data_IF_116676081768
#
_entry.id   IF_116676081768
#
_cell.length_a   1.000
_cell.length_b   1.000
_cell.length_c   1.000
_cell.angle_alpha   90.00
_cell.angle_beta   90.00
_cell.angle_gamma   90.00
#
_symmetry.space_group_name_H-M   'P 1'
#
loop_
_entity.id
_entity.type
_entity.pdbx_description
1 polymer ?
#
# COMPACT_ATOMS: atom_id res chain seq x y z
N UNK A 1 -16.75 21.43 68.51
CA UNK A 1 -15.73 21.28 67.22
C UNK A 1 -15.96 20.13 66.73
N UNK A 2 -16.25 19.64 65.71
CA UNK A 2 -16.02 18.38 64.24
C UNK A 2 -15.45 18.30 63.04
N UNK A 3 -13.96 17.90 63.50
CA UNK A 3 -12.55 18.06 62.51
C UNK A 3 -13.25 17.05 61.08
N UNK A 4 -13.85 17.18 59.89
CA UNK A 4 -14.22 16.02 58.93
C UNK A 4 -13.11 16.33 57.96
N UNK A 5 -12.22 14.93 58.19
CA UNK A 5 -11.21 14.81 57.41
C UNK A 5 -11.66 13.97 55.72
N UNK A 6 -11.20 15.03 54.81
CA UNK A 6 -11.90 14.41 53.66
C UNK A 6 -10.52 14.10 53.27
N UNK A 7 -10.56 12.55 52.28
CA UNK A 7 -9.27 12.22 51.97
C UNK A 7 -9.76 12.07 50.48
N UNK A 8 -8.84 12.80 50.04
CA UNK A 8 -8.75 12.56 48.41
C UNK A 8 -8.05 11.13 48.32
N UNK A 9 -8.70 10.50 47.11
CA UNK A 9 -8.30 9.31 46.76
C UNK A 9 -7.06 9.78 45.23
N UNK A 10 -6.04 10.31 44.99
CA UNK A 10 -5.73 10.29 43.93
C UNK A 10 -5.55 8.87 42.82
N UNK A 11 -6.19 8.80 41.92
CA UNK A 11 -6.21 7.91 40.98
C UNK A 11 -5.17 8.30 40.55
N UNK A 12 -4.34 7.90 40.26
CA UNK A 12 -3.14 7.43 39.18
C UNK A 12 -3.07 6.46 38.09
N UNK A 13 -3.66 7.47 37.11
CA UNK A 13 -3.71 6.33 35.83
C UNK A 13 -2.53 6.43 35.21
N UNK A 14 -2.13 4.71 35.56
CA UNK A 14 -1.11 4.20 34.52
C UNK A 14 -1.61 4.70 32.90
N UNK A 15 -0.87 5.40 32.53
CA UNK A 15 -0.72 5.41 31.40
C UNK A 15 0.02 4.24 30.40
N UNK A 16 -0.57 2.86 29.89
CA UNK A 16 0.33 2.32 28.86
C UNK A 16 0.42 3.08 27.75
N UNK A 17 1.64 3.29 27.43
CA UNK A 17 2.47 4.06 26.22
C UNK A 17 2.06 3.13 25.24
N UNK A 18 1.80 2.73 24.69
CA UNK A 18 2.01 1.18 23.68
C UNK A 18 3.10 1.99 22.57
N UNK A 19 4.66 2.39 22.96
CA UNK A 19 5.63 2.73 22.09
C UNK A 19 5.38 1.55 20.83
N UNK A 20 5.00 1.73 19.85
CA UNK A 20 5.63 1.57 18.10
C UNK A 20 6.43 1.60 17.33
N UNK A 21 7.24 0.89 18.28
CA UNK A 21 8.86 0.53 17.71
C UNK A 21 8.83 0.36 16.00
N UNK A 22 9.38 1.66 15.88
CA UNK A 22 9.37 1.26 14.16
C UNK A 22 10.31 0.12 14.38
N UNK A 23 9.79 -0.61 12.87
CA UNK A 23 10.50 -1.99 12.83
C UNK A 23 11.88 -1.80 12.09
N UNK A 24 13.24 -2.10 12.12
CA UNK A 24 14.21 -2.05 11.91
C UNK A 24 14.31 -3.20 10.65
N UNK A 25 13.96 -2.01 9.58
CA UNK A 25 13.78 -3.25 8.44
C UNK A 25 15.45 -3.88 7.93
N UNK A 26 16.50 -3.57 8.40
CA UNK A 26 17.60 -3.88 7.89
C UNK A 26 18.03 -4.96 9.12
N UNK A 27 17.67 -5.57 10.38
CA UNK A 27 17.94 -6.07 11.31
C UNK A 27 18.18 -7.48 10.76
N UNK A 28 17.92 -8.24 9.65
CA UNK A 28 17.80 -8.98 9.53
C UNK A 28 16.78 -10.07 7.94
N UNK A 29 17.21 -10.65 7.43
CA UNK A 29 16.33 -10.80 6.22
C UNK A 29 14.66 -11.17 6.15
N UNK A 30 14.48 -11.80 7.68
CA UNK A 30 12.99 -11.57 7.82
C UNK A 30 11.94 -10.68 7.77
N UNK A 31 13.19 -9.09 8.53
CA UNK A 31 12.05 -7.82 8.45
C UNK A 31 12.55 -7.49 7.38
N UNK A 32 13.80 -7.42 6.43
CA UNK A 32 13.73 -7.00 5.20
C UNK A 32 12.35 -7.55 4.32
N UNK A 33 12.20 -8.91 4.30
CA UNK A 33 11.22 -9.59 3.34
C UNK A 33 10.01 -8.77 3.93
N UNK A 34 9.69 -8.78 5.23
CA UNK A 34 8.25 -8.00 6.05
C UNK A 34 8.15 -6.35 5.49
N UNK A 35 8.99 -5.74 5.57
CA UNK A 35 8.81 -4.06 5.55
C UNK A 35 8.84 -3.85 3.98
N UNK A 36 9.58 -4.94 3.26
CA UNK A 36 9.17 -4.55 1.72
C UNK A 36 7.72 -5.52 0.89
N UNK A 37 7.03 -6.37 1.61
CA UNK A 37 5.82 -6.62 1.76
C UNK A 37 4.60 -5.25 2.16
N UNK A 38 5.07 -5.10 2.94
CA UNK A 38 3.95 -3.90 4.04
C UNK A 38 4.31 -2.63 2.89
N UNK A 39 5.49 -2.42 2.32
CA UNK A 39 5.31 -1.22 0.92
C UNK A 39 4.77 -1.33 -0.27
N UNK A 40 4.78 -2.87 -0.24
CA UNK A 40 3.91 -3.26 -1.09
C UNK A 40 2.33 -3.15 -1.28
N UNK A 41 1.90 -3.74 -0.11
CA UNK A 41 0.53 -3.73 0.59
C UNK A 41 -0.23 -2.16 0.70
N UNK A 42 1.05 -0.98 0.62
CA UNK A 42 0.65 0.09 0.77
C UNK A 42 0.25 0.29 -0.52
N UNK A 43 1.38 0.23 -1.43
CA UNK A 43 1.29 0.95 -2.56
C UNK A 43 0.07 0.24 -3.41
N UNK A 44 -0.30 -0.65 -3.28
CA UNK A 44 -2.08 -1.61 -3.94
C UNK A 44 -3.30 -0.89 -3.31
N UNK A 45 -2.93 -1.03 -2.06
CA UNK A 45 -3.98 0.23 -1.47
C UNK A 45 -4.12 1.61 -2.31
N UNK A 46 -3.38 2.11 -2.40
CA UNK A 46 -2.72 3.21 -3.19
C UNK A 46 -3.92 3.10 -4.90
N UNK A 47 -3.03 2.47 -4.95
CA UNK A 47 -3.36 2.08 -6.57
C UNK A 47 -5.14 1.71 -6.55
N UNK A 48 -5.92 1.06 -5.31
CA UNK A 48 -6.88 0.70 -5.86
C UNK A 48 -7.68 2.12 -5.55
N UNK A 49 -7.31 2.63 -4.31
CA UNK A 49 -8.05 3.95 -4.27
C UNK A 49 -8.08 4.65 -5.58
N UNK A 50 -6.88 5.27 -6.40
CA UNK A 50 -6.65 5.79 -7.91
C UNK A 50 -7.55 5.16 -8.63
N UNK A 51 -7.36 3.63 -8.95
CA UNK A 51 -8.34 2.89 -9.56
C UNK A 51 -9.72 3.70 -9.38
N UNK A 52 -10.69 3.38 -8.59
CA UNK A 52 -12.06 3.21 -7.73
C UNK A 52 -12.15 5.16 -8.34
N UNK A 53 -11.23 5.93 -7.80
CA UNK A 53 -11.84 7.08 -8.21
C UNK A 53 -11.83 7.86 -9.87
N UNK A 54 -11.15 7.14 -10.66
CA UNK A 54 -10.88 6.94 -11.71
C UNK A 54 -12.29 6.74 -12.46
N UNK A 55 -12.70 5.13 -12.06
CA UNK A 55 -14.08 4.46 -12.84
C UNK A 55 -14.99 5.38 -12.01
N UNK A 56 -14.98 5.95 -11.00
CA UNK A 56 -16.26 6.67 -10.40
C UNK A 56 -16.30 7.63 -11.34
N UNK A 57 -15.54 8.42 -11.79
CA UNK A 57 -15.39 9.63 -12.67
C UNK A 57 -16.09 9.77 -13.60
N UNK A 58 -15.38 8.41 -14.49
CA UNK A 58 -16.24 7.98 -15.76
C UNK A 58 -17.86 8.12 -16.09
N UNK A 59 -17.94 8.71 -16.77
CA UNK A 59 -19.38 8.68 -17.05
C UNK A 59 -19.75 7.34 -18.38
N UNK A 60 -18.88 7.23 -19.39
CA UNK A 60 -19.25 6.80 -20.90
C UNK A 60 -18.46 5.18 -20.39
N UNK A 61 -19.55 4.02 -20.54
CA UNK A 61 -19.59 2.76 -20.36
C UNK A 61 -18.21 2.21 -21.58
N UNK A 62 -17.87 2.53 -22.42
CA UNK A 62 -16.62 1.86 -23.06
C UNK A 62 -15.23 2.69 -22.42
N UNK A 63 -15.01 3.52 -21.93
CA UNK A 63 -14.54 4.18 -20.95
C UNK A 63 -14.12 3.21 -19.70
N UNK A 64 -14.94 3.22 -19.15
CA UNK A 64 -14.79 2.35 -17.99
C UNK A 64 -14.55 1.05 -18.47
N UNK A 65 -15.18 0.51 -19.39
CA UNK A 65 -14.31 -1.01 -19.80
C UNK A 65 -13.17 -1.02 -20.22
N UNK A 66 -12.54 0.47 -21.05
CA UNK A 66 -11.14 0.41 -21.32
C UNK A 66 -10.25 0.49 -20.14
N UNK A 67 -10.38 1.14 -19.36
CA UNK A 67 -9.54 1.31 -17.94
C UNK A 67 -9.34 -0.16 -17.26
N UNK A 68 -10.52 -0.75 -17.22
CA UNK A 68 -10.48 -1.58 -16.69
C UNK A 68 -9.83 -2.75 -17.41
N UNK A 69 -9.94 -3.04 -18.49
CA UNK A 69 -8.91 -4.00 -19.70
C UNK A 69 -7.67 -3.21 -19.50
N UNK A 70 -7.33 -2.30 -19.42
CA UNK A 70 -5.96 -1.85 -19.25
C UNK A 70 -5.46 -2.20 -18.01
N UNK A 71 -6.36 -1.53 -16.77
CA UNK A 71 -5.83 -2.39 -15.44
C UNK A 71 -5.48 -4.03 -15.61
N UNK A 72 -6.31 -4.75 -15.73
CA UNK A 72 -5.97 -6.02 -15.78
C UNK A 72 -4.64 -6.56 -16.91
N UNK A 73 -4.61 -6.27 -17.87
CA UNK A 73 -3.62 -6.28 -18.89
C UNK A 73 -1.89 -6.21 -18.09
N UNK A 74 -2.46 -4.68 -17.06
CA UNK A 74 -1.23 -3.83 -16.23
C UNK A 74 -0.68 -5.04 -15.38
N UNK A 75 -1.72 -5.45 -14.63
CA UNK A 75 -1.36 -6.24 -13.61
C UNK A 75 -0.91 -7.80 -13.70
N UNK A 76 -1.06 -8.31 -15.49
CA UNK A 76 -0.66 -9.87 -16.08
C UNK A 76 1.10 -9.07 -16.52
N UNK A 77 1.22 -8.26 -17.03
CA UNK A 77 2.30 -7.68 -17.32
C UNK A 77 3.57 -7.29 -16.08
N UNK A 78 2.97 -6.56 -15.07
CA UNK A 78 3.69 -6.89 -14.02
C UNK A 78 4.46 -7.75 -13.55
N UNK A 79 3.14 -8.79 -13.56
CA UNK A 79 3.52 -10.23 -12.87
C UNK A 79 4.38 -11.14 -14.04
N UNK A 80 4.17 -10.88 -14.84
CA UNK A 80 4.61 -11.71 -15.71
C UNK A 80 6.85 -11.22 -15.97
N UNK A 81 6.52 -9.68 -15.71
CA UNK A 81 7.86 -9.00 -15.80
C UNK A 81 8.42 -9.41 -14.22
N UNK A 82 8.17 -9.25 -13.48
CA UNK A 82 8.57 -9.44 -12.04
C UNK A 82 9.42 -11.11 -11.86
N UNK A 83 7.88 -11.89 -12.06
CA UNK A 83 8.71 -13.19 -12.71
C UNK A 83 10.07 -13.67 -13.32
N UNK A 84 10.18 -12.89 -14.36
CA UNK A 84 10.82 -12.58 -15.35
C UNK A 84 12.42 -12.48 -14.85
N UNK A 85 12.31 -11.17 -14.27
CA UNK A 85 13.25 -10.49 -13.00
C UNK A 85 13.78 -11.24 -12.07
N UNK A 86 12.86 -11.92 -11.52
CA UNK A 86 12.83 -12.37 -10.08
C UNK A 86 13.35 -13.64 -9.89
N UNK A 87 12.65 -14.46 -10.83
CA UNK A 87 12.24 -15.75 -11.34
C UNK A 87 11.02 -16.48 -9.90
N UNK A 88 11.52 -17.82 -9.93
CA UNK A 88 10.21 -18.57 -9.21
C UNK A 88 10.96 -18.77 -7.48
N UNK A 89 10.05 -19.02 -6.52
CA UNK A 89 10.05 -18.96 -5.19
C UNK A 89 11.00 -19.84 -5.03
N UNK A 90 10.71 -21.30 -5.50
CA UNK A 90 11.65 -22.21 -5.22
C UNK A 90 12.62 -22.65 -5.38
N UNK A 91 13.82 -21.70 -6.31
CA UNK A 91 14.96 -20.97 -7.06
C UNK A 91 15.97 -20.27 -6.41
N UNK A 92 14.68 -19.33 -5.56
CA UNK A 92 15.43 -18.32 -4.94
C UNK A 92 16.29 -18.42 -3.89
N UNK A 93 15.16 -19.14 -2.53
CA UNK A 93 16.05 -19.39 -1.18
C UNK A 93 15.14 -18.26 -0.54
N UNK A 94 15.72 -17.97 0.56
CA UNK A 94 14.51 -16.75 1.51
C UNK A 94 15.04 -15.06 1.20
N UNK A 95 15.44 -14.88 0.64
CA UNK A 95 15.97 -13.67 -0.12
C UNK A 95 14.42 -13.51 -1.06
N UNK A 96 14.04 -14.46 -1.79
CA UNK A 96 13.13 -14.60 -2.87
C UNK A 96 11.97 -13.19 -2.38
N UNK A 97 11.04 -13.41 -1.51
CA UNK A 97 10.04 -12.77 -0.90
C UNK A 97 10.49 -11.09 -0.76
N UNK A 98 11.63 -10.67 -0.53
CA UNK A 98 11.98 -9.39 -0.54
C UNK A 98 12.40 -8.51 -2.23
N UNK A 99 12.83 -9.58 -2.67
CA UNK A 99 13.06 -9.42 -4.35
C UNK A 99 11.89 -9.30 -5.08
N UNK A 100 11.09 -10.38 -5.05
CA UNK A 100 9.73 -9.90 -5.83
C UNK A 100 8.82 -9.14 -4.75
N UNK A 101 8.93 -8.90 -3.71
CA UNK A 101 8.11 -7.42 -3.56
C UNK A 101 8.88 -5.86 -3.86
N UNK A 102 9.41 -6.13 -4.27
CA UNK A 102 10.54 -4.62 -4.38
C UNK A 102 10.07 -4.75 -5.85
N UNK A 103 10.71 -5.67 -6.56
CA UNK A 103 9.58 -5.72 -7.81
C UNK A 103 8.45 -5.30 -8.49
N UNK A 104 7.72 -5.77 -7.50
CA UNK A 104 6.15 -5.69 -7.58
C UNK A 104 5.51 -3.91 -7.07
N UNK A 105 6.36 -3.36 -6.25
CA UNK A 105 6.56 -2.18 -6.02
C UNK A 105 6.53 -1.47 -6.77
N UNK A 106 7.64 -1.45 -7.24
CA UNK A 106 8.73 -0.34 -8.47
C UNK A 106 7.44 -0.48 -9.64
N UNK A 107 6.63 -1.66 -10.02
CA UNK A 107 5.64 -0.71 -10.72
C UNK A 107 4.24 -0.78 -10.62
N UNK A 108 3.93 -1.06 -9.64
CA UNK A 108 2.87 -0.80 -8.62
C UNK A 108 3.04 1.16 -8.40
N UNK A 109 4.52 1.37 -7.82
CA UNK A 109 4.14 2.73 -7.67
C UNK A 109 4.06 3.73 -9.30
N UNK A 110 5.00 3.52 -10.12
CA UNK A 110 4.73 4.14 -11.63
C UNK A 110 3.33 3.69 -11.57
N UNK A 111 2.54 2.85 -11.69
CA UNK A 111 1.10 2.43 -12.47
C UNK A 111 0.05 3.40 -11.44
N UNK A 112 0.41 3.70 -9.84
CA UNK A 112 0.09 4.45 -9.07
C UNK A 112 -0.12 6.29 -9.58
N UNK A 113 0.73 6.65 -10.27
CA UNK A 113 1.70 8.00 -10.23
C UNK A 113 0.89 7.97 -11.61
N UNK A 114 0.66 6.85 -12.89
CA UNK A 114 -0.09 7.40 -13.90
C UNK A 114 -2.01 7.97 -13.34
N UNK A 115 -2.05 6.51 -12.70
CA UNK A 115 -3.59 6.67 -12.13
C UNK A 115 -4.27 7.88 -11.42
N UNK A 116 -2.87 8.49 -10.58
CA UNK A 116 -3.17 9.54 -10.06
C UNK A 116 -3.40 11.01 -11.22
N UNK A 117 -2.48 10.71 -11.94
CA UNK A 117 -2.75 11.51 -13.13
C UNK A 117 -3.86 11.87 -14.38
N UNK A 118 -4.19 10.33 -14.12
CA UNK A 118 -5.87 10.79 -14.43
C UNK A 118 -6.77 11.18 -14.39
N UNK A 119 -6.81 11.07 -12.20
CA UNK A 119 -7.46 11.70 -11.73
C UNK A 119 -7.53 13.07 -11.15
N UNK A 120 -6.11 13.64 -11.81
CA UNK A 120 -6.35 14.77 -11.92
C UNK A 120 -6.84 15.37 -12.72
N UNK A 121 -6.95 14.70 -13.84
CA UNK A 121 -7.10 15.20 -15.49
C UNK A 121 -8.75 15.51 -15.62
N UNK A 122 -9.28 16.81 -15.31
CA UNK A 122 -10.60 16.99 -15.01
C UNK A 122 -11.19 18.08 -16.17
N UNK A 123 -10.43 18.72 -17.10
CA UNK A 123 -10.12 19.27 -18.40
C UNK A 123 -10.82 18.91 -19.26
N UNK A 124 -11.16 19.79 -20.31
CA UNK A 124 -11.37 19.19 -21.92
C UNK A 124 -10.84 18.38 -22.57
N UNK A 125 -10.59 17.15 -22.90
CA UNK A 125 -10.25 16.31 -23.70
C UNK A 125 -9.44 15.65 -23.30
N UNK A 126 -9.91 15.27 -21.58
CA UNK A 126 -9.82 14.12 -20.78
C UNK A 126 -10.62 13.06 -20.37
N UNK A 127 -10.57 11.87 -20.37
CA UNK A 127 -11.41 10.71 -20.03
C UNK A 127 -12.87 11.20 -18.93
N UNK A 128 -13.64 11.01 -19.32
CA UNK A 128 -15.04 10.78 -19.15
C UNK A 128 -16.00 10.18 -18.68
#
# INVERSE_FOLDING_TARGET
MKYSITLLAALMALGIGCSAQAEDCNANQASMNQCASQDLAALDTELNRQYKAQMSWLKDPARKQALKEAQVKWIAFRDADCLYRVGKAEDSGSIWPLLQSQCLAEHTRVRVKELKAYVACREEGCPR
#
